data_IF_312319362613
#
_entry.id   IF_312319362613
#
_cell.length_a   1.000
_cell.length_b   1.000
_cell.length_c   1.000
_cell.angle_alpha   90.00
_cell.angle_beta   90.00
_cell.angle_gamma   90.00
#
_symmetry.space_group_name_H-M   'P 1'
#
loop_
_entity.id
_entity.type
_entity.pdbx_description
1 polymer ?
#
# COMPACT_ATOMS: atom_id res chain seq x y z
N UNK A 1 3.72 21.58 -29.30
CA UNK A 1 3.61 22.36 -27.97
C UNK A 1 2.29 21.72 -27.25
N UNK A 2 2.64 21.17 -26.43
CA UNK A 2 1.48 20.37 -25.90
C UNK A 2 0.91 20.84 -24.83
N UNK A 3 0.03 20.86 -24.69
CA UNK A 3 -1.08 21.47 -23.89
C UNK A 3 -0.42 21.98 -22.26
N UNK A 4 0.56 22.63 -21.69
CA UNK A 4 0.55 22.95 -20.15
C UNK A 4 -0.72 23.19 -19.17
N UNK A 5 -1.61 23.95 -20.34
CA UNK A 5 -2.51 24.47 -19.31
C UNK A 5 -4.09 23.01 -19.24
N UNK A 6 -3.77 21.76 -19.38
CA UNK A 6 -4.49 20.74 -19.70
C UNK A 6 -4.21 19.93 -18.48
N UNK A 7 -2.73 20.00 -17.85
CA UNK A 7 -2.16 18.85 -16.94
C UNK A 7 -2.43 19.99 -15.16
N UNK A 8 -2.55 20.97 -15.69
CA UNK A 8 -2.54 21.94 -14.97
C UNK A 8 -4.26 22.05 -14.16
N UNK A 9 -5.30 21.86 -14.98
CA UNK A 9 -6.56 21.72 -15.08
C UNK A 9 -6.73 20.34 -14.21
N UNK A 10 -6.60 19.25 -14.67
CA UNK A 10 -6.19 18.04 -14.21
C UNK A 10 -6.03 18.09 -13.11
N UNK A 11 -4.93 18.32 -12.61
CA UNK A 11 -4.46 18.81 -11.28
C UNK A 11 -5.37 19.27 -10.04
N UNK A 12 -5.80 20.78 -10.75
CA UNK A 12 -6.85 21.16 -10.11
C UNK A 12 -8.48 20.39 -9.41
N UNK A 13 -8.63 19.90 -10.97
CA UNK A 13 -10.22 18.79 -10.17
C UNK A 13 -9.45 17.87 -9.59
N UNK A 14 -8.08 17.18 -9.68
CA UNK A 14 -7.92 16.15 -8.42
C UNK A 14 -8.30 16.62 -7.11
N UNK A 15 -7.37 18.01 -7.00
CA UNK A 15 -7.39 18.48 -5.85
C UNK A 15 -8.71 18.79 -5.11
N UNK A 16 -9.74 19.53 -5.64
CA UNK A 16 -11.01 20.06 -5.12
C UNK A 16 -11.79 18.31 -5.02
N UNK A 17 -11.86 17.65 -5.25
CA UNK A 17 -12.38 16.47 -5.03
C UNK A 17 -11.85 15.48 -3.75
N UNK A 18 -10.61 15.89 -3.46
CA UNK A 18 -9.79 14.91 -2.10
C UNK A 18 -10.09 15.93 -0.91
N UNK A 19 -10.53 17.00 -1.23
CA UNK A 19 -10.68 18.40 -0.30
C UNK A 19 -11.97 18.35 -0.41
N UNK A 20 -12.94 17.69 -1.11
CA UNK A 20 -14.53 17.11 -0.87
C UNK A 20 -14.82 16.25 0.52
N UNK A 21 -13.81 15.22 0.58
CA UNK A 21 -13.49 14.10 1.49
C UNK A 21 -12.82 14.44 2.44
N UNK A 22 -12.71 15.76 3.00
CA UNK A 22 -11.85 15.76 4.19
C UNK A 22 -12.03 16.00 5.59
N UNK A 23 -11.89 15.36 6.64
CA UNK A 23 -10.86 14.41 6.84
C UNK A 23 -11.00 13.16 5.76
N UNK A 24 -9.74 13.60 4.53
CA UNK A 24 -9.29 12.56 3.88
C UNK A 24 -7.77 11.54 4.42
N UNK A 25 -7.96 10.31 4.72
CA UNK A 25 -6.61 9.81 4.29
C UNK A 25 -6.01 8.78 2.63
N UNK A 26 -4.80 9.55 2.34
CA UNK A 26 -4.52 8.79 1.29
C UNK A 26 -2.99 8.13 1.65
N UNK A 27 -3.38 6.46 1.19
CA UNK A 27 -2.56 5.45 1.30
C UNK A 27 -1.69 5.00 0.00
N UNK A 28 -0.62 5.15 0.02
CA UNK A 28 0.45 5.48 -1.24
C UNK A 28 1.07 3.99 -0.73
N UNK A 29 0.97 2.84 -1.15
CA UNK A 29 1.45 1.78 -1.06
C UNK A 29 1.43 0.32 -2.32
N UNK A 30 0.73 -0.50 -1.97
CA UNK A 30 0.37 -1.50 -3.24
C UNK A 30 1.25 -2.65 -3.35
N UNK A 31 1.28 -3.59 -4.30
CA UNK A 31 1.84 -4.47 -4.48
C UNK A 31 3.51 -4.00 -5.01
N UNK A 32 3.67 -2.76 -5.64
CA UNK A 32 5.22 -2.58 -6.23
C UNK A 32 5.58 -2.03 -4.96
N UNK A 33 4.81 -1.61 -3.79
CA UNK A 33 5.85 -0.98 -2.20
C UNK A 33 6.87 -1.59 -1.90
N UNK A 34 7.57 -3.23 -2.15
CA UNK A 34 8.44 -4.13 -1.80
C UNK A 34 9.18 -4.64 -2.62
N UNK A 35 8.94 -3.35 -3.70
CA UNK A 35 10.36 -3.05 -4.81
C UNK A 35 10.67 -2.04 -5.01
N UNK A 36 10.07 -0.77 -4.42
CA UNK A 36 11.00 0.66 -4.12
C UNK A 36 12.00 0.69 -3.43
N UNK A 37 13.02 1.19 -4.26
CA UNK A 37 13.83 1.72 -2.87
C UNK A 37 13.90 3.39 -3.14
N UNK A 38 14.53 3.85 -2.67
CA UNK A 38 14.05 5.24 -2.24
C UNK A 38 16.08 5.97 -2.97
N UNK A 39 15.85 6.86 -3.49
CA UNK A 39 16.72 7.81 -3.52
C UNK A 39 17.16 8.77 -2.54
N UNK A 40 17.54 8.07 -1.61
CA UNK A 40 17.83 9.37 0.09
C UNK A 40 18.95 8.22 0.68
N UNK A 41 19.70 9.33 1.08
CA UNK A 41 21.10 9.20 1.09
C UNK A 41 21.91 9.08 0.27
N UNK A 42 23.35 7.88 0.84
CA UNK A 42 24.20 7.58 -0.20
C UNK A 42 24.06 6.23 -0.90
N UNK A 43 23.17 5.36 -0.47
CA UNK A 43 23.48 4.18 -1.02
C UNK A 43 22.98 3.99 -2.91
N UNK A 44 21.44 4.44 -2.98
CA UNK A 44 21.02 4.29 -4.05
C UNK A 44 21.40 5.55 -5.22
N UNK A 45 22.69 5.60 -6.00
CA UNK A 45 23.34 5.98 -7.26
C UNK A 45 22.18 5.90 -8.87
N UNK A 46 21.59 4.87 -8.65
CA UNK A 46 21.04 4.27 -10.13
C UNK A 46 19.70 4.77 -10.08
N UNK A 47 18.88 5.01 -9.35
CA UNK A 47 17.11 5.03 -9.37
C UNK A 47 17.02 5.04 -10.32
N UNK A 48 16.73 3.60 -10.90
CA UNK A 48 16.09 3.09 -11.95
C UNK A 48 14.67 3.33 -11.48
N UNK A 49 13.67 4.00 -13.32
CA UNK A 49 12.51 3.15 -13.35
C UNK A 49 11.97 2.32 -13.43
N UNK A 50 11.06 1.41 -13.11
CA UNK A 50 10.21 0.61 -13.28
C UNK A 50 10.28 0.30 -14.63
N UNK A 51 10.48 -1.17 -14.86
CA UNK A 51 10.24 -1.47 -16.25
C UNK A 51 9.83 -2.54 -15.85
N UNK A 52 8.59 -3.44 -17.11
CA UNK A 52 8.04 -4.52 -17.03
C UNK A 52 9.05 -5.37 -17.41
N UNK A 53 9.41 -6.47 -16.63
CA UNK A 53 10.45 -7.98 -16.46
C UNK A 53 9.08 -9.06 -16.51
N UNK A 54 9.21 -10.18 -17.04
CA UNK A 54 8.27 -11.31 -16.72
C UNK A 54 8.99 -12.05 -15.47
N UNK A 55 10.37 -12.06 -15.21
CA UNK A 55 10.90 -12.64 -14.37
C UNK A 55 10.86 -11.90 -12.75
N UNK A 56 11.12 -10.63 -13.31
CA UNK A 56 10.64 -9.90 -11.74
C UNK A 56 9.11 -9.85 -10.73
N UNK A 57 9.24 -9.91 -9.12
CA UNK A 57 8.08 -9.66 -8.47
C UNK A 57 7.00 -8.80 -9.23
N UNK A 58 5.93 -9.16 -9.56
CA UNK A 58 4.65 -9.20 -10.16
C UNK A 58 4.57 -8.18 -11.45
N UNK A 59 5.89 -8.88 -12.10
CA UNK A 59 6.20 -8.63 -13.54
C UNK A 59 6.71 -7.47 -14.06
N UNK A 60 7.45 -6.53 -12.92
CA UNK A 60 8.75 -5.48 -13.10
C UNK A 60 9.41 -5.50 -12.13
N UNK A 61 10.64 -4.95 -13.01
CA UNK A 61 11.93 -4.86 -12.11
C UNK A 61 12.07 -3.91 -11.15
N UNK A 62 12.54 -3.95 -10.23
CA UNK A 62 13.32 -3.26 -9.15
C UNK A 62 13.05 -1.68 -9.13
N UNK A 63 12.28 -0.51 -8.90
CA UNK A 63 11.85 0.47 -9.35
C UNK A 63 12.69 1.44 -8.35
N UNK A 64 13.33 2.90 -8.65
CA UNK A 64 13.33 3.93 -7.35
C UNK A 64 12.59 5.07 -7.49
N UNK A 65 12.19 5.35 -5.78
CA UNK A 65 11.54 6.73 -6.04
C UNK A 65 12.80 7.73 -5.72
N UNK A 66 12.91 8.62 -7.04
CA UNK A 66 13.66 9.78 -6.79
C UNK A 66 13.19 10.95 -6.03
N UNK A 67 14.06 11.32 -5.08
CA UNK A 67 13.94 13.01 -4.66
C UNK A 67 12.69 13.82 -5.07
N UNK A 68 13.07 14.19 -6.36
CA UNK A 68 12.50 14.75 -7.01
C UNK A 68 10.66 14.81 -7.14
N UNK A 69 10.11 13.13 -7.45
CA UNK A 69 9.08 12.80 -7.08
C UNK A 69 8.41 12.45 -5.69
N UNK A 70 9.15 12.25 -4.59
CA UNK A 70 8.79 12.57 -3.47
C UNK A 70 8.65 13.79 -3.15
N UNK A 71 9.39 15.04 -3.55
CA UNK A 71 9.47 16.27 -3.28
C UNK A 71 7.62 16.60 -4.22
N UNK A 72 7.03 16.12 -5.08
CA UNK A 72 6.41 16.56 -6.21
C UNK A 72 4.76 15.63 -5.66
N UNK A 73 5.31 14.84 -4.98
CA UNK A 73 3.93 14.41 -3.67
C UNK A 73 3.82 15.00 -2.75
N UNK A 74 4.83 15.17 -2.25
CA UNK A 74 4.21 16.11 -1.14
C UNK A 74 3.54 17.35 -1.48
N UNK A 75 4.38 17.97 -2.15
CA UNK A 75 3.39 19.09 -2.88
C UNK A 75 2.18 19.03 -3.08
N UNK A 76 1.64 17.73 -3.68
CA UNK A 76 -0.17 17.46 -4.25
C UNK A 76 -0.23 17.40 -2.51
N UNK A 77 -0.13 16.24 -1.90
CA UNK A 77 -0.98 16.16 -0.45
C UNK A 77 -0.50 17.05 -0.10
N UNK A 78 -0.24 18.10 0.42
CA UNK A 78 -0.17 19.31 1.36
C UNK A 78 -1.53 19.94 0.20
N UNK A 79 -1.40 20.08 -0.78
CA UNK A 79 -2.42 20.79 -1.57
C UNK A 79 -4.31 20.17 -1.16
N UNK A 80 -4.22 18.68 -1.16
CA UNK A 80 -5.38 18.33 -0.85
C UNK A 80 -5.78 18.41 0.60
N UNK A 81 -4.83 18.45 1.54
CA UNK A 81 -5.17 18.75 2.74
C UNK A 81 -5.44 17.53 3.45
N UNK A 82 -5.16 15.98 2.60
CA UNK A 82 -5.29 14.55 3.13
C UNK A 82 -3.95 14.48 4.12
N UNK A 83 -4.85 13.63 5.04
CA UNK A 83 -3.82 12.97 6.22
C UNK A 83 -2.78 11.96 5.21
N UNK A 84 -1.79 11.83 5.37
CA UNK A 84 -1.00 10.62 4.64
C UNK A 84 -0.71 9.33 4.94
N UNK A 85 -0.31 8.37 4.55
CA UNK A 85 -0.22 7.34 5.23
C UNK A 85 0.81 6.66 4.17
N UNK A 86 2.06 6.47 3.99
CA UNK A 86 3.02 5.68 2.97
C UNK A 86 3.88 4.02 3.27
N UNK A 87 3.55 3.46 2.56
CA UNK A 87 4.10 2.20 2.35
C UNK A 87 5.91 2.16 2.12
N UNK A 88 6.16 1.37 3.12
CA UNK A 88 7.71 1.71 3.16
C UNK A 88 8.12 -0.05 2.51
N UNK A 89 9.06 -0.13 1.69
CA UNK A 89 9.27 -1.28 1.69
C UNK A 89 10.37 -2.53 2.00
N UNK A 90 9.41 -3.52 2.99
CA UNK A 90 9.47 -4.75 3.89
C UNK A 90 10.71 -5.63 3.62
N UNK A 91 10.75 -5.77 2.14
CA UNK A 91 11.41 -6.87 1.22
C UNK A 91 13.11 -6.24 0.87
N UNK A 92 13.26 -5.21 1.41
CA UNK A 92 14.54 -4.20 1.19
C UNK A 92 15.79 -5.19 2.37
N UNK A 93 16.71 -5.52 1.65
CA UNK A 93 17.89 -6.41 2.47
C UNK A 93 17.43 -7.97 2.50
N UNK A 94 16.49 -8.16 2.36
CA UNK A 94 15.78 -9.45 1.81
C UNK A 94 16.34 -10.21 0.65
N UNK A 95 16.27 -11.32 0.50
CA UNK A 95 16.06 -12.25 -0.63
C UNK A 95 15.23 -13.26 -0.63
N UNK A 96 14.69 -14.01 -1.90
CA UNK A 96 14.13 -15.15 -2.11
C UNK A 96 14.51 -16.59 -2.00
N UNK A 97 14.22 -17.07 -1.18
CA UNK A 97 14.40 -18.72 -0.80
C UNK A 97 13.71 -19.36 -1.81
N UNK A 98 15.04 -20.56 -1.92
CA UNK A 98 14.33 -21.71 -2.95
C UNK A 98 13.03 -22.61 -2.87
N UNK A 99 12.72 -21.85 -1.56
CA UNK A 99 10.70 -22.15 -1.54
C UNK A 99 9.47 -21.63 -1.73
N UNK A 100 9.37 -21.68 -3.14
CA UNK A 100 8.20 -20.94 -3.51
C UNK A 100 8.39 -19.34 -3.68
N UNK A 101 7.52 -18.78 -2.92
CA UNK A 101 7.49 -17.41 -2.72
C UNK A 101 8.02 -16.93 -1.62
N UNK A 102 8.77 -17.12 -0.79
CA UNK A 102 9.15 -17.07 0.54
C UNK A 102 10.44 -16.32 0.40
N UNK A 103 10.23 -15.13 1.52
CA UNK A 103 11.57 -14.05 1.31
C UNK A 103 12.26 -14.31 2.58
N UNK A 104 13.56 -14.41 2.77
CA UNK A 104 14.60 -14.65 3.89
C UNK A 104 15.68 -13.54 4.27
N UNK A 105 15.84 -13.66 5.38
CA UNK A 105 16.96 -12.54 5.80
C UNK A 105 16.24 -11.78 6.67
N UNK A 106 17.22 -10.52 7.31
CA UNK A 106 16.52 -9.75 8.32
C UNK A 106 16.39 -8.71 7.07
N UNK A 107 15.62 -7.79 7.94
CA UNK A 107 14.98 -6.39 6.96
C UNK A 107 16.40 -5.46 7.14
N UNK A 108 16.68 -4.80 6.44
CA UNK A 108 17.49 -3.50 6.20
C UNK A 108 16.99 -2.40 6.28
N UNK A 109 16.44 -1.62 7.53
CA UNK A 109 15.87 -0.28 7.58
C UNK A 109 16.90 1.10 7.15
N UNK A 110 17.76 0.87 6.52
CA UNK A 110 18.24 1.87 6.31
C UNK A 110 17.98 3.12 5.25
N UNK A 111 17.36 2.71 4.25
CA UNK A 111 17.06 2.88 3.22
C UNK A 111 15.72 3.70 3.63
N UNK A 112 14.68 3.16 4.23
CA UNK A 112 13.77 3.38 4.96
C UNK A 112 14.05 4.41 6.04
N UNK A 113 15.03 4.42 6.64
CA UNK A 113 15.16 5.54 7.40
C UNK A 113 16.22 6.32 7.12
N UNK A 114 16.77 6.59 6.09
CA UNK A 114 17.65 7.96 5.12
C UNK A 114 16.20 8.60 4.08
N UNK A 115 15.00 7.97 3.57
CA UNK A 115 13.78 8.62 3.30
C UNK A 115 13.07 9.09 4.19
N UNK A 116 12.98 8.30 5.73
CA UNK A 116 12.41 9.22 6.93
C UNK A 116 12.72 10.51 7.04
N UNK A 117 14.22 10.60 7.09
CA UNK A 117 14.96 11.80 7.62
C UNK A 117 14.79 12.91 6.62
N UNK A 118 14.91 12.62 5.48
CA UNK A 118 14.98 13.52 4.26
C UNK A 118 13.41 14.15 4.87
N UNK A 119 12.39 13.15 4.46
CA UNK A 119 11.16 13.64 4.76
C UNK A 119 11.11 14.71 6.33
N UNK A 120 11.38 14.68 7.51
CA UNK A 120 11.66 15.58 8.17
C UNK A 120 12.38 16.11 8.15
N UNK A 121 13.73 16.06 7.39
CA UNK A 121 14.47 17.70 7.12
C UNK A 121 13.98 18.38 6.09
N UNK A 122 12.96 18.02 5.25
CA UNK A 122 12.26 18.84 4.47
C UNK A 122 10.69 19.59 5.16
N UNK A 123 10.65 19.29 6.11
CA UNK A 123 9.42 19.63 6.73
C UNK A 123 8.33 18.84 6.20
N UNK A 124 7.92 17.57 5.82
CA UNK A 124 7.47 17.32 4.90
C UNK A 124 6.10 16.65 6.32
N UNK A 125 5.07 15.91 5.68
CA UNK A 125 3.90 15.92 6.52
C UNK A 125 3.59 14.35 6.34
N UNK A 126 3.87 13.36 6.42
CA UNK A 126 3.43 12.27 6.92
C UNK A 126 3.17 11.80 8.00
N UNK A 127 1.55 11.42 7.57
CA UNK A 127 0.81 11.02 9.18
C UNK A 127 1.29 9.66 9.33
N UNK A 128 1.64 8.45 9.01
CA UNK A 128 1.58 7.58 9.47
C UNK A 128 2.61 6.72 8.50
N UNK A 129 3.50 5.30 8.64
CA UNK A 129 3.94 5.02 7.51
C UNK A 129 3.97 3.41 7.83
N UNK A 130 3.66 2.73 7.08
CA UNK A 130 3.07 0.82 6.91
C UNK A 130 4.41 0.33 6.57
N UNK A 131 4.38 -0.77 7.18
CA UNK A 131 5.55 -1.79 6.38
C UNK A 131 4.66 -2.86 5.82
N UNK A 132 5.48 -3.44 3.99
CA UNK A 132 5.41 -4.04 3.51
C UNK A 132 3.69 -4.06 3.17
N UNK A 133 3.53 -5.28 1.94
CA UNK A 133 2.49 -5.13 1.35
C UNK A 133 1.93 -6.70 1.51
N UNK A 134 0.97 -7.13 2.07
CA UNK A 134 0.50 -8.33 2.01
C UNK A 134 1.41 -9.46 2.05
N UNK A 135 2.33 -10.00 2.72
CA UNK A 135 3.47 -10.44 3.21
C UNK A 135 3.23 -11.74 3.72
N UNK A 136 2.29 -11.69 4.94
CA UNK A 136 1.68 -12.28 5.43
C UNK A 136 1.14 -13.26 5.06
N UNK A 137 0.63 -14.72 6.12
CA UNK A 137 -0.22 -15.57 5.68
C UNK A 137 -0.12 -16.05 4.57
N UNK A 138 -0.58 -16.43 3.51
CA UNK A 138 -0.22 -17.01 2.32
C UNK A 138 1.28 -16.21 1.31
N UNK A 139 0.88 -14.83 1.73
CA UNK A 139 1.31 -14.10 0.96
C UNK A 139 0.28 -13.61 -0.74
N UNK A 140 0.92 -13.27 -1.71
CA UNK A 140 0.78 -13.07 -3.12
C UNK A 140 1.69 -13.18 -3.79
N UNK A 141 2.75 -12.21 -4.12
CA UNK A 141 3.83 -12.36 -5.09
C UNK A 141 4.72 -13.26 -4.10
N UNK A 142 5.00 -12.67 -3.09
CA UNK A 142 5.99 -12.76 -1.81
C UNK A 142 5.05 -12.79 -0.64
N UNK A 143 5.92 -13.73 0.33
CA UNK A 143 5.69 -13.75 1.70
C UNK A 143 6.82 -14.17 2.77
N UNK A 144 6.68 -13.21 3.79
CA UNK A 144 7.25 -13.18 5.07
C UNK A 144 6.95 -14.11 6.11
N UNK A 145 8.04 -15.47 6.68
CA UNK A 145 7.28 -15.37 7.97
C UNK A 145 7.03 -14.57 8.84
N UNK A 146 5.76 -14.77 9.64
CA UNK A 146 4.98 -14.04 10.72
C UNK A 146 6.19 -13.48 11.95
N UNK A 147 6.84 -14.67 12.67
CA UNK A 147 7.47 -14.18 13.67
C UNK A 147 9.05 -13.80 13.13
N UNK A 148 9.37 -13.73 11.79
CA UNK A 148 10.67 -13.01 11.23
C UNK A 148 9.98 -11.63 10.91
N UNK A 149 8.81 -11.55 10.66
CA UNK A 149 8.15 -10.39 10.23
C UNK A 149 7.88 -9.80 11.52
N UNK A 150 7.43 -10.26 12.77
CA UNK A 150 7.42 -9.55 14.14
C UNK A 150 8.87 -9.01 14.31
N UNK A 151 9.84 -9.79 14.23
CA UNK A 151 11.19 -8.65 14.67
C UNK A 151 11.77 -7.55 13.25
N UNK A 152 11.47 -8.20 12.99
CA UNK A 152 11.52 -6.91 11.70
C UNK A 152 10.76 -5.71 12.21
N UNK A 153 9.75 -5.75 12.52
CA UNK A 153 8.96 -4.37 13.15
C UNK A 153 9.71 -3.86 14.48
N UNK A 154 9.99 -4.93 15.51
CA UNK A 154 10.85 -4.64 16.48
C UNK A 154 12.42 -4.03 16.43
N UNK A 155 13.13 -3.92 14.78
CA UNK A 155 13.81 -2.63 14.48
C UNK A 155 13.53 -1.57 14.30
N UNK A 156 12.43 -1.15 14.35
CA UNK A 156 11.90 0.05 14.39
C UNK A 156 11.77 0.76 15.87
N UNK A 157 11.20 -0.15 16.42
CA UNK A 157 11.10 -0.18 18.10
C UNK A 157 9.52 -0.87 18.93
N UNK A 158 10.08 -0.94 20.17
CA UNK A 158 9.14 -1.27 20.95
C UNK A 158 7.55 -0.44 20.96
N UNK A 159 6.60 -0.80 20.68
CA UNK A 159 4.88 -0.09 20.67
C UNK A 159 4.64 1.27 19.87
N UNK A 160 5.53 0.96 18.50
CA UNK A 160 5.26 1.83 17.67
C UNK A 160 3.81 1.78 16.61
N UNK A 161 3.05 0.30 16.70
CA UNK A 161 2.66 0.17 15.91
C UNK A 161 0.65 0.82 16.40
N UNK A 162 0.49 2.26 15.75
CA UNK A 162 -1.02 2.76 16.10
C UNK A 162 -2.19 2.21 15.58
N UNK A 163 -1.58 1.10 13.86
CA UNK A 163 -2.67 0.45 13.23
C UNK A 163 -2.43 -0.77 12.79
N UNK A 164 -3.44 -1.88 12.66
CA UNK A 164 -3.07 -3.49 12.32
C UNK A 164 -3.86 -3.03 10.78
N UNK A 165 -3.36 -3.00 9.57
CA UNK A 165 -4.54 -3.43 8.72
C UNK A 165 -4.66 -4.52 8.01
N UNK A 166 -5.82 -4.66 7.18
CA UNK A 166 -6.54 -5.38 6.43
C UNK A 166 -6.38 -5.60 5.38
N UNK A 167 -6.19 -6.05 3.95
CA UNK A 167 -6.59 -5.81 2.91
C UNK A 167 -8.24 -6.96 2.51
N UNK A 168 -9.20 -6.13 2.05
CA UNK A 168 -10.15 -7.02 2.09
C UNK A 168 -10.67 -6.99 0.47
N UNK A 169 -11.36 -7.57 -0.64
CA UNK A 169 -12.02 -8.00 -1.60
C UNK A 169 -13.18 -9.16 -1.56
N UNK A 170 -14.14 -8.45 -1.37
CA UNK A 170 -15.24 -9.45 -0.86
C UNK A 170 -15.87 -10.29 -2.01
N UNK A 171 -15.48 -9.90 -3.07
CA UNK A 171 -16.55 -10.30 -4.23
C UNK A 171 -15.89 -11.37 -5.09
N UNK A 172 -14.33 -10.98 -5.02
CA UNK A 172 -13.41 -12.12 -4.80
C UNK A 172 -12.91 -11.48 -6.56
N UNK A 173 -12.16 -12.97 -7.50
CA UNK A 173 -11.61 -12.40 -9.02
C UNK A 173 -12.41 -11.21 -9.78
N UNK A 174 -11.36 -9.95 -10.30
CA UNK A 174 -12.18 -9.76 -11.24
C UNK A 174 -12.74 -9.86 -12.57
N UNK A 175 -11.86 -11.07 -12.75
CA UNK A 175 -12.46 -11.76 -13.93
C UNK A 175 -13.47 -12.71 -13.73
N UNK A 176 -14.02 -12.83 -12.25
CA UNK A 176 -15.49 -13.60 -12.17
C UNK A 176 -16.48 -13.28 -13.15
N UNK A 177 -17.05 -14.08 -13.96
CA UNK A 177 -18.81 -13.63 -14.43
C UNK A 177 -19.57 -13.26 -14.01
N UNK A 178 -19.54 -13.74 -12.28
CA UNK A 178 -20.66 -13.52 -12.11
C UNK A 178 -20.45 -12.37 -10.73
N UNK A 179 -19.46 -11.62 -10.97
CA UNK A 179 -19.58 -10.28 -9.98
C UNK A 179 -21.04 -9.43 -10.07
N UNK A 180 -21.56 -9.46 -10.66
CA UNK A 180 -23.18 -8.84 -11.18
C UNK A 180 -23.83 -9.40 -10.27
N UNK A 181 -24.00 -10.73 -9.94
CA UNK A 181 -25.24 -11.68 -9.01
C UNK A 181 -24.66 -11.40 -7.90
N UNK A 182 -23.20 -11.35 -7.29
CA UNK A 182 -22.58 -11.44 -5.99
C UNK A 182 -22.91 -9.97 -5.95
N UNK A 183 -22.79 -9.20 -5.96
CA UNK A 183 -22.88 -7.82 -5.54
C UNK A 183 -24.06 -7.45 -5.58
N UNK A 184 -25.01 -8.23 -5.90
CA UNK A 184 -26.38 -7.75 -5.69
C UNK A 184 -27.62 -9.00 -4.76
N UNK A 185 -26.28 -9.66 -4.47
CA UNK A 185 -26.77 -10.31 -3.26
C UNK A 185 -26.11 -10.43 -1.67
N UNK A 186 -27.23 -10.03 -1.20
CA UNK A 186 -27.04 -9.45 0.33
C UNK A 186 -26.57 -10.36 0.85
N UNK A 187 -26.73 -11.49 0.90
CA UNK A 187 -26.43 -12.86 1.67
C UNK A 187 -24.72 -13.32 1.14
N UNK A 188 -24.30 -13.08 0.11
CA UNK A 188 -23.00 -13.07 -0.20
C UNK A 188 -22.71 -11.87 0.45
N UNK A 189 -22.70 -10.48 0.38
CA UNK A 189 -22.33 -9.50 0.92
C UNK A 189 -21.79 -9.67 2.86
N UNK A 190 -22.98 -10.57 3.10
CA UNK A 190 -22.76 -10.77 4.73
C UNK A 190 -21.46 -11.63 5.09
N UNK A 191 -20.94 -12.30 3.93
CA UNK A 191 -19.95 -12.88 4.52
C UNK A 191 -18.79 -12.29 5.04
N UNK A 192 -18.57 -11.11 4.54
CA UNK A 192 -17.11 -10.67 5.26
C UNK A 192 -17.42 -10.25 6.30
N UNK A 193 -18.59 -10.27 7.03
CA UNK A 193 -18.73 -9.91 8.46
C UNK A 193 -17.98 -10.56 9.07
N UNK A 194 -17.47 -11.78 9.20
CA UNK A 194 -17.04 -12.60 10.17
C UNK A 194 -15.62 -12.37 10.27
N UNK A 195 -15.09 -12.15 8.44
CA UNK A 195 -13.41 -11.37 8.70
C UNK A 195 -12.88 -10.28 9.42
N UNK A 196 -14.29 -9.20 9.43
CA UNK A 196 -14.15 -8.16 10.05
C UNK A 196 -14.24 -8.23 12.09
N UNK A 197 -15.03 -9.17 12.11
CA UNK A 197 -15.15 -9.72 13.50
C UNK A 197 -13.90 -10.53 14.46
N UNK A 198 -13.05 -11.13 12.92
CA UNK A 198 -12.38 -11.88 13.40
C UNK A 198 -10.40 -11.12 13.50
N UNK A 199 -10.45 -10.16 12.49
CA UNK A 199 -9.59 -9.28 12.42
C UNK A 199 -9.66 -7.90 13.66
N UNK A 200 -10.89 -7.22 14.15
CA UNK A 200 -10.95 -6.61 15.24
C UNK A 200 -10.54 -7.55 16.42
N UNK A 201 -10.77 -9.02 17.04
CA UNK A 201 -10.73 -9.63 18.08
C UNK A 201 -9.37 -9.93 18.15
N UNK A 202 -8.86 -9.70 16.90
CA UNK A 202 -7.12 -10.36 16.81
C UNK A 202 -6.36 -8.84 17.50
N UNK A 203 -7.23 -8.03 16.70
CA UNK A 203 -5.93 -6.79 17.13
C UNK A 203 -6.38 -6.44 18.76
N UNK A 204 -7.28 -6.70 18.95
CA UNK A 204 -8.18 -5.93 20.28
C UNK A 204 -6.68 -6.81 21.23
N UNK A 205 -7.29 -8.20 20.76
CA UNK A 205 -6.27 -9.67 21.53
C UNK A 205 -4.53 -8.83 22.05
N UNK A 206 -4.20 -8.96 20.43
CA UNK A 206 -2.79 -9.11 20.26
C UNK A 206 -2.00 -7.72 20.35
N UNK A 207 -2.53 -7.03 19.90
CA UNK A 207 -2.12 -5.65 19.84
C UNK A 207 -3.28 -4.30 20.14
N UNK A 208 -3.83 -4.50 21.19
CA UNK A 208 -4.59 -3.91 21.86
C UNK A 208 -4.26 -1.94 22.11
N UNK A 209 -3.76 -1.87 21.57
CA UNK A 209 -3.35 -0.32 21.64
C UNK A 209 -3.44 0.23 19.85
N UNK A 210 -3.36 -0.33 19.15
CA UNK A 210 -3.55 -0.17 17.49
C UNK A 210 -4.67 -0.36 17.18
N UNK A 211 -5.12 0.37 16.60
CA UNK A 211 -6.46 0.46 15.69
C UNK A 211 -6.36 -0.75 14.61
N UNK A 212 -7.94 -1.40 14.65
CA UNK A 212 -8.30 -2.41 13.54
C UNK A 212 -8.20 -1.65 12.07
N UNK A 213 -7.83 -1.46 11.12
CA UNK A 213 -7.84 -0.70 10.43
C UNK A 213 -7.94 -1.64 8.92
N UNK A 214 -8.81 -1.00 7.68
CA UNK A 214 -8.74 -1.42 6.27
C UNK A 214 -8.33 -0.37 5.54
N UNK A 215 -6.87 -0.84 5.34
CA UNK A 215 -5.32 -0.46 4.78
C UNK A 215 -5.74 -0.37 3.02
N UNK A 216 -6.44 -1.64 2.63
CA UNK A 216 -6.62 -1.48 0.82
C UNK A 216 -8.26 -2.26 0.75
N UNK A 217 -8.58 -2.10 -0.11
CA UNK A 217 -10.48 -2.64 -0.13
C UNK A 217 -10.90 -2.06 -1.22
N UNK A 218 -11.73 -3.10 -1.60
CA UNK A 218 -12.85 -3.09 -2.77
C UNK A 218 -13.44 -4.21 -2.91
N UNK A 219 -14.19 -3.96 -4.29
CA UNK A 219 -15.51 -5.41 -4.33
C UNK A 219 -14.22 -6.04 -5.26
N UNK A 220 -13.89 -6.00 -5.65
CA UNK A 220 -12.88 -7.27 -6.82
C UNK A 220 -11.68 -6.74 -6.78
N UNK A 221 -10.39 -8.17 -6.29
CA UNK A 221 -9.21 -7.71 -6.87
C UNK A 221 -8.91 -8.02 -8.24
N UNK A 222 -7.13 -8.08 -8.33
CA UNK A 222 -7.02 -7.97 -10.01
C UNK A 222 -7.90 -6.52 -10.62
N UNK A 223 -7.81 -5.43 -10.03
CA UNK A 223 -8.46 -3.97 -10.47
C UNK A 223 -9.88 -3.88 -10.81
N UNK A 224 -10.84 -4.61 -10.07
CA UNK A 224 -11.91 -4.81 -10.29
C UNK A 224 -12.61 -5.65 -11.42
N UNK A 225 -13.82 -6.05 -11.57
CA UNK A 225 -14.44 -6.32 -12.59
C UNK A 225 -14.56 -5.38 -13.21
N UNK A 226 -15.05 -5.41 -14.85
CA UNK A 226 -15.33 -4.47 -15.77
C UNK A 226 -17.01 -5.22 -15.99
N UNK A 227 -17.42 -3.58 -15.79
CA UNK A 227 -19.13 -3.37 -16.15
C UNK A 227 -19.40 -3.93 -14.74
N UNK A 228 -18.49 -4.07 -13.01
CA UNK A 228 -19.38 -3.89 -11.75
C UNK A 228 -18.54 -2.58 -11.22
N UNK A 229 -17.46 -2.73 -10.81
CA UNK A 229 -16.86 -1.62 -9.90
C UNK A 229 -16.92 -0.31 -10.62
N UNK A 230 -17.00 -0.07 -11.91
CA UNK A 230 -16.85 1.11 -12.64
C UNK A 230 -18.25 1.69 -13.16
N UNK A 231 -19.40 1.19 -12.47
CA UNK A 231 -20.83 1.07 -12.61
C UNK A 231 -21.28 1.51 -11.46
N UNK A 232 -22.56 2.35 -11.48
CA UNK A 232 -23.66 2.33 -10.23
C UNK A 232 -23.82 1.17 -9.41
N UNK A 233 -23.81 -0.03 -9.60
CA UNK A 233 -23.63 -1.19 -8.57
C UNK A 233 -22.55 -1.47 -8.26
N UNK A 234 -21.22 -0.54 -8.24
CA UNK A 234 -20.14 -0.70 -7.50
C UNK A 234 -20.13 -0.05 -6.38
N UNK A 235 -21.24 0.36 -6.25
CA UNK A 235 -21.59 1.35 -4.98
C UNK A 235 -22.58 0.58 -3.93
N UNK A 236 -23.13 -0.57 -4.03
CA UNK A 236 -23.13 -1.74 -3.16
C UNK A 236 -22.46 -2.05 -2.76
#
# INVERSE_FOLDING_TARGET
MGNQNSFAEIKGCFIVKFQAFNPLRIRSGGSLQDLVVYDAGKAETDCPQFKLDKNGLFGFSNGCLPHKKWDELDTLFNLTGALVTFGLNALYGKHASQQGILWVGAWDPHNARDLIKYTIEKGYKIDSYELGNELCGYGVAARLDGVKYGKDLMTIGPEVVDGVTHHIYHLGSGVDPNLISKIQDPFYLDHVAQTYEHVSRSVEKYAPMAGAWIGDGGGAYNSGGKNVQDRFVGGF
#
